data_IF_316208285136
#
_entry.id   IF_316208285136
#
_cell.length_a   1.000
_cell.length_b   1.000
_cell.length_c   1.000
_cell.angle_alpha   90.00
_cell.angle_beta   90.00
_cell.angle_gamma   90.00
#
_symmetry.space_group_name_H-M   'P 1'
#
loop_
_entity.id
_entity.type
_entity.pdbx_description
1 polymer ?
#
# COMPACT_ATOMS: atom_id res chain seq x y z
N UNK A 1 7.92 -25.65 -11.92
CA UNK A 1 7.43 -24.42 -11.42
C UNK A 1 8.04 -23.99 -10.17
N UNK A 2 8.97 -22.91 -10.12
CA UNK A 2 9.43 -22.43 -8.69
C UNK A 2 8.83 -21.39 -8.10
N UNK A 3 7.27 -22.00 -7.61
CA UNK A 3 6.92 -21.40 -6.92
C UNK A 3 7.26 -20.84 -5.44
N UNK A 4 7.46 -19.97 -4.63
CA UNK A 4 7.89 -19.89 -3.42
C UNK A 4 6.71 -20.82 -2.41
N UNK A 5 8.03 -21.07 -1.32
CA UNK A 5 7.48 -22.37 -0.23
C UNK A 5 7.22 -21.65 0.67
N UNK A 6 6.08 -22.18 1.38
CA UNK A 6 5.92 -21.49 3.33
C UNK A 6 7.14 -21.83 3.96
N UNK A 7 7.48 -20.76 4.57
CA UNK A 7 8.09 -20.80 5.64
C UNK A 7 8.00 -21.63 6.94
N UNK A 8 8.35 -21.76 7.82
CA UNK A 8 8.03 -22.39 8.97
C UNK A 8 6.70 -22.01 9.69
N UNK A 9 5.91 -23.26 9.69
CA UNK A 9 4.71 -23.30 10.57
C UNK A 9 4.72 -22.44 11.44
N UNK A 10 3.48 -20.89 11.83
CA UNK A 10 3.22 -21.04 13.26
C UNK A 10 2.57 -21.50 14.30
N UNK A 11 2.54 -21.06 15.44
CA UNK A 11 1.64 -21.62 16.60
C UNK A 11 0.92 -21.06 15.63
N UNK A 12 -0.26 -21.57 16.71
CA UNK A 12 -2.07 -20.62 16.11
C UNK A 12 -1.60 -19.26 16.95
N UNK A 13 -1.08 -19.23 18.35
CA UNK A 13 -0.83 -17.87 19.09
C UNK A 13 -0.17 -17.19 18.56
N UNK A 14 1.13 -17.21 17.64
CA UNK A 14 1.70 -16.74 16.97
C UNK A 14 1.39 -16.04 15.59
N UNK A 15 0.02 -16.84 15.02
CA UNK A 15 -1.02 -16.43 14.02
C UNK A 15 -1.84 -15.30 14.57
N UNK A 16 -2.55 -15.71 16.14
CA UNK A 16 -3.08 -14.13 16.70
C UNK A 16 -2.66 -13.18 16.75
N UNK A 17 -1.10 -13.26 17.37
CA UNK A 17 -0.58 -12.44 18.07
C UNK A 17 -0.42 -11.40 16.81
N UNK A 18 -0.18 -11.74 15.51
CA UNK A 18 0.23 -11.17 14.03
C UNK A 18 -0.53 -10.71 13.55
N UNK A 19 -2.06 -11.55 13.97
CA UNK A 19 -2.98 -10.52 13.36
C UNK A 19 -3.89 -9.64 14.22
N UNK A 20 -3.37 -9.42 15.35
CA UNK A 20 -3.54 -8.09 16.25
C UNK A 20 -2.54 -7.09 15.99
N UNK A 21 -1.24 -7.53 16.13
CA UNK A 21 -0.44 -6.84 15.53
C UNK A 21 -1.27 -6.00 14.41
N UNK A 22 -1.21 -6.55 13.60
CA UNK A 22 -1.79 -6.20 11.36
C UNK A 22 -3.09 -5.14 12.65
N UNK A 23 -4.14 -5.35 12.69
CA UNK A 23 -5.37 -4.89 13.34
C UNK A 23 -5.06 -3.61 14.26
N UNK A 24 -3.91 -3.60 15.33
CA UNK A 24 -3.82 -2.38 16.16
C UNK A 24 -2.94 -1.37 15.21
N UNK A 25 -2.19 -1.83 13.85
CA UNK A 25 -1.24 -0.72 13.11
C UNK A 25 -2.59 -0.11 12.32
N UNK A 26 -3.17 -0.76 11.82
CA UNK A 26 -4.55 -0.46 11.21
C UNK A 26 -5.04 0.68 11.75
N UNK A 27 -5.86 0.32 12.86
CA UNK A 27 -6.01 1.53 13.78
C UNK A 27 -5.10 2.70 14.49
N UNK A 28 -4.19 2.54 14.40
CA UNK A 28 -3.18 3.89 14.50
C UNK A 28 -3.02 4.59 13.74
N UNK A 29 -2.39 4.24 12.39
CA UNK A 29 -1.96 4.63 11.13
C UNK A 29 -3.53 5.11 10.65
N UNK A 30 -4.83 4.55 10.85
CA UNK A 30 -6.25 5.05 10.24
C UNK A 30 -6.71 6.50 11.05
N UNK A 31 -6.40 6.00 12.48
CA UNK A 31 -6.62 7.54 13.20
C UNK A 31 -5.39 8.79 13.08
N UNK A 32 -4.39 8.54 13.00
CA UNK A 32 -3.77 9.35 12.36
C UNK A 32 -3.93 9.63 11.11
N UNK A 33 -3.63 9.61 10.04
CA UNK A 33 -3.72 9.70 9.25
C UNK A 33 -4.99 10.73 8.62
N UNK A 34 -6.23 10.07 9.58
CA UNK A 34 -7.63 11.05 9.55
C UNK A 34 -7.26 12.35 10.57
N UNK A 35 -6.88 12.52 11.84
CA UNK A 35 -5.84 13.79 12.41
C UNK A 35 -5.40 14.35 11.67
N UNK A 36 -4.21 14.09 10.39
CA UNK A 36 -3.68 15.03 9.88
C UNK A 36 -4.46 15.27 8.80
N UNK A 37 -5.17 15.06 8.34
CA UNK A 37 -6.29 15.28 7.39
C UNK A 37 -7.39 16.81 8.07
N UNK A 38 -7.77 16.15 8.91
CA UNK A 38 -8.44 17.66 10.01
C UNK A 38 -7.66 18.57 10.61
N UNK A 39 -6.33 18.01 10.31
CA UNK A 39 -5.36 19.29 11.19
C UNK A 39 -5.08 20.38 10.05
N UNK A 40 -5.57 21.66 10.58
CA UNK A 40 -5.34 22.78 9.90
C UNK A 40 -3.60 23.50 10.16
N UNK A 41 -2.83 23.40 9.19
CA UNK A 41 -1.82 23.83 9.37
C UNK A 41 -1.75 25.47 8.99
N UNK A 42 -1.30 26.39 9.76
CA UNK A 42 -0.90 27.77 9.27
C UNK A 42 -0.30 28.57 10.04
N UNK A 43 0.11 27.78 11.15
CA UNK A 43 1.39 28.46 12.10
C UNK A 43 2.70 28.84 11.61
N UNK A 44 3.61 29.37 12.13
CA UNK A 44 5.25 29.30 11.90
C UNK A 44 6.12 28.70 12.74
N UNK A 45 5.66 27.90 12.95
CA UNK A 45 6.28 26.32 13.58
C UNK A 45 7.40 25.82 12.71
N UNK A 46 8.65 25.20 13.10
CA UNK A 46 9.26 24.92 11.92
C UNK A 46 8.51 23.38 12.04
N UNK A 47 7.97 22.74 12.72
CA UNK A 47 7.55 20.96 12.19
C UNK A 47 6.16 21.59 11.19
N UNK A 48 5.07 22.60 11.54
CA UNK A 48 4.26 22.35 10.16
C UNK A 48 4.86 22.83 9.09
N UNK A 49 6.05 23.94 9.06
CA UNK A 49 5.91 23.63 7.70
C UNK A 49 6.93 22.51 7.07
N UNK A 50 7.73 21.48 7.96
CA UNK A 50 8.15 20.32 7.06
C UNK A 50 7.40 19.50 7.00
N UNK A 51 5.58 19.22 7.22
CA UNK A 51 4.57 18.32 7.47
C UNK A 51 3.83 19.06 6.26
N UNK A 52 3.46 20.20 6.59
CA UNK A 52 3.79 21.44 4.88
C UNK A 52 4.23 20.84 3.43
N UNK A 53 5.73 20.73 3.33
CA UNK A 53 6.75 20.55 2.75
C UNK A 53 6.80 19.34 1.92
N UNK A 54 6.38 17.61 2.98
CA UNK A 54 6.25 16.83 2.95
C UNK A 54 4.89 16.53 2.37
N UNK A 55 3.56 17.50 2.22
CA UNK A 55 2.33 17.25 1.86
C UNK A 55 1.82 15.74 2.83
N UNK A 56 2.20 15.58 4.00
CA UNK A 56 2.18 14.69 4.55
C UNK A 56 0.54 13.88 4.63
N UNK A 57 -0.58 15.18 4.64
CA UNK A 57 -2.02 14.83 4.88
C UNK A 57 -2.38 14.38 3.41
N UNK A 58 -1.92 14.68 2.36
CA UNK A 58 -2.71 14.27 1.03
C UNK A 58 -1.95 12.80 0.57
N UNK A 59 -0.73 13.17 1.24
CA UNK A 59 0.22 11.28 0.76
C UNK A 59 -0.68 10.12 1.70
N UNK A 60 -0.85 10.41 3.31
CA UNK A 60 -1.03 9.43 3.91
C UNK A 60 -3.03 9.43 3.68
N UNK A 61 -3.97 10.07 3.28
CA UNK A 61 -5.02 10.14 2.49
C UNK A 61 -4.70 9.42 0.80
N UNK A 62 -3.79 9.00 0.37
CA UNK A 62 -3.95 8.91 -1.08
C UNK A 62 -3.19 6.77 -0.78
N UNK A 63 -3.71 6.43 -2.01
CA UNK A 63 -3.45 4.83 -2.41
C UNK A 63 -1.85 4.21 -2.05
N UNK A 64 -1.12 4.90 -2.71
CA UNK A 64 0.42 4.21 -2.67
C UNK A 64 0.79 4.12 -0.95
N UNK A 65 0.98 5.09 -0.48
CA UNK A 65 0.92 4.34 1.12
C UNK A 65 0.49 3.41 1.66
N UNK A 66 -1.04 3.17 1.64
CA UNK A 66 -1.30 1.86 2.35
C UNK A 66 -0.54 0.30 1.48
N UNK A 67 -1.12 0.81 -0.09
CA UNK A 67 -0.39 -0.11 -0.78
C UNK A 67 1.03 -0.76 -0.53
N UNK A 68 2.24 0.55 -0.01
CA UNK A 68 3.55 -0.46 0.41
C UNK A 68 3.27 -1.20 2.13
N UNK A 69 2.40 -0.55 2.77
CA UNK A 69 2.50 -1.03 4.14
C UNK A 69 1.67 -2.34 3.46
N UNK A 70 0.62 -2.43 3.47
CA UNK A 70 0.41 -3.84 2.92
C UNK A 70 1.24 -4.83 2.04
N UNK A 71 2.04 -3.87 1.28
CA UNK A 71 2.87 -5.47 0.38
C UNK A 71 4.07 -5.47 1.53
N UNK A 72 4.57 -4.63 2.52
CA UNK A 72 5.46 -4.84 3.73
C UNK A 72 4.82 -5.97 4.71
N UNK A 73 3.54 -6.15 4.81
CA UNK A 73 2.89 -7.36 5.69
C UNK A 73 2.90 -8.28 5.12
N UNK A 74 2.71 -8.21 3.66
CA UNK A 74 2.41 -9.63 2.46
C UNK A 74 4.27 -10.11 2.48
N UNK A 75 5.17 -9.55 2.46
CA UNK A 75 6.62 -10.02 2.11
C UNK A 75 7.43 -10.72 3.36
N UNK A 76 6.94 -9.48 4.54
CA UNK A 76 7.61 -10.35 5.37
C UNK A 76 6.37 -11.71 6.16
N UNK A 77 5.63 -11.65 5.71
CA UNK A 77 4.37 -12.70 5.56
C UNK A 77 5.57 -14.56 5.87
N UNK A 78 5.01 -15.31 6.20
CA UNK A 78 5.50 -16.58 6.32
C UNK A 78 4.70 -17.72 4.97
N UNK A 79 3.40 -17.26 5.17
CA UNK A 79 2.66 -17.74 3.64
C UNK A 79 1.65 -17.28 3.38
N UNK A 80 0.83 -17.39 2.02
CA UNK A 80 0.31 -16.74 1.55
C UNK A 80 -1.03 -16.42 2.44
N UNK A 81 -1.60 -17.72 3.17
CA UNK A 81 -2.77 -17.54 4.00
C UNK A 81 -2.54 -16.30 5.12
N UNK A 82 -1.34 -15.75 5.43
CA UNK A 82 -0.76 -15.50 6.47
C UNK A 82 -0.91 -14.10 6.43
N UNK A 83 -0.34 -13.91 4.85
CA UNK A 83 -0.35 -12.86 4.05
C UNK A 83 -1.67 -12.22 3.61
N UNK A 84 -2.84 -12.99 2.96
CA UNK A 84 -4.16 -12.15 3.06
C UNK A 84 -4.86 -11.82 4.12
N UNK A 85 -4.46 -12.68 5.64
CA UNK A 85 -5.23 -12.69 6.97
C UNK A 85 -4.45 -11.66 7.47
N UNK A 86 -3.74 -10.93 7.46
CA UNK A 86 -2.65 -10.09 7.68
C UNK A 86 -2.98 -8.93 7.18
N UNK A 87 -2.95 -8.76 5.91
CA UNK A 87 -3.40 -7.66 4.83
C UNK A 87 -5.35 -7.18 5.54
N UNK A 88 -5.91 -8.32 4.92
CA UNK A 88 -7.39 -7.95 5.54
C UNK A 88 -7.48 -7.46 6.71
N UNK A 89 -7.19 -7.98 8.04
CA UNK A 89 -7.28 -7.15 9.53
C UNK A 89 -6.78 -5.79 9.71
N UNK A 90 -5.10 -5.63 8.70
CA UNK A 90 -4.40 -4.27 8.82
C UNK A 90 -5.76 -3.15 8.02
N UNK A 91 -6.48 -3.64 6.84
CA UNK A 91 -7.12 -2.41 6.55
C UNK A 91 -8.90 -2.97 7.00
N UNK A 92 -9.38 -3.63 7.65
CA UNK A 92 -10.16 -3.78 8.57
C UNK A 92 -10.26 -2.74 9.23
N UNK A 93 -8.79 -2.88 10.54
CA UNK A 93 -8.74 -1.62 11.43
C UNK A 93 -8.45 -0.33 10.79
N UNK A 94 -7.73 -0.08 10.04
CA UNK A 94 -7.30 1.64 9.41
C UNK A 94 -8.92 1.91 8.65
N UNK A 95 -9.46 1.49 7.96
CA UNK A 95 -10.90 1.78 7.38
C UNK A 95 -11.85 1.70 8.67
N UNK A 96 -11.96 0.95 9.31
CA UNK A 96 -12.87 1.57 10.70
C UNK A 96 -12.35 2.36 12.05
N UNK A 97 -11.78 2.36 11.71
CA UNK A 97 -10.96 3.53 12.19
C UNK A 97 -10.85 5.11 11.75
N UNK A 98 -10.45 5.03 10.59
CA UNK A 98 -10.59 6.26 9.55
C UNK A 98 -12.10 6.71 9.79
N UNK A 99 -13.01 5.88 9.57
CA UNK A 99 -14.53 5.92 9.70
C UNK A 99 -15.17 6.36 10.69
N UNK A 100 -14.87 6.12 11.86
CA UNK A 100 -15.26 6.28 13.07
C UNK A 100 -14.21 7.49 13.33
N UNK A 101 -13.68 8.17 13.19
CA UNK A 101 -12.96 8.83 13.59
C UNK A 101 -13.53 10.04 12.55
N UNK A 102 -13.45 10.15 11.66
CA UNK A 102 -14.40 11.16 10.62
C UNK A 102 -15.90 11.39 11.05
N UNK A 103 -16.73 10.44 11.68
CA UNK A 103 -18.12 10.85 12.21
C UNK A 103 -17.98 10.99 13.50
N UNK A 104 -17.49 10.68 14.35
CA UNK A 104 -17.82 10.83 15.81
C UNK A 104 -16.60 12.06 16.29
N UNK A 105 -15.53 12.62 15.17
CA UNK A 105 -14.46 13.72 15.48
C UNK A 105 -14.41 14.57 14.30
N UNK A 106 -14.77 14.28 13.29
CA UNK A 106 -14.54 14.70 11.87
C UNK A 106 -16.32 16.14 11.73
N UNK A 107 -16.78 15.13 12.76
CA UNK A 107 -18.78 15.83 12.13
C UNK A 107 -19.47 15.51 10.92
N UNK A 108 -18.71 14.55 9.98
CA UNK A 108 -18.66 14.06 9.08
C UNK A 108 -19.06 12.93 8.38
N UNK A 109 -19.69 12.11 7.43
CA UNK A 109 -19.65 10.69 6.58
C UNK A 109 -19.28 10.71 5.48
N UNK A 110 -18.00 10.12 5.55
CA UNK A 110 -17.56 9.80 3.97
C UNK A 110 -17.75 8.56 3.52
N UNK A 111 -19.26 8.22 3.71
CA UNK A 111 -19.65 6.98 2.58
C UNK A 111 -19.29 6.58 1.71
N UNK A 112 -19.28 7.68 0.73
CA UNK A 112 -19.44 7.62 -0.84
C UNK A 112 -17.74 6.93 -0.74
N UNK A 113 -16.55 7.82 -0.16
CA UNK A 113 -15.32 7.28 -0.51
C UNK A 113 -14.67 5.96 0.22
N UNK A 114 -15.97 5.71 1.73
CA UNK A 114 -15.42 4.49 2.44
C UNK A 114 -15.99 2.97 1.83
N UNK A 115 -17.23 3.32 1.14
CA UNK A 115 -17.61 2.44 0.23
C UNK A 115 -16.53 1.58 -0.59
N UNK A 116 -15.18 2.04 -1.49
CA UNK A 116 -14.15 1.87 -2.10
C UNK A 116 -13.50 1.13 -1.18
N UNK A 117 -13.02 1.76 -0.25
CA UNK A 117 -11.98 1.26 0.73
C UNK A 117 -12.39 0.26 1.25
N UNK A 118 -13.88 -0.32 1.64
CA UNK A 118 -14.44 -1.24 2.50
C UNK A 118 -14.39 -2.78 1.67
N UNK A 119 -14.63 -2.25 -0.15
CA UNK A 119 -14.94 -3.32 -0.94
C UNK A 119 -13.82 -3.53 -1.53
N UNK A 120 -11.91 -2.58 -1.22
CA UNK A 120 -10.96 -3.45 -1.74
C UNK A 120 -10.46 -4.17 0.18
N UNK A 121 -10.94 -3.83 0.88
CA UNK A 121 -10.42 -4.62 1.94
C UNK A 121 -11.02 -5.67 2.21
N UNK A 122 -12.38 -6.29 1.31
CA UNK A 122 -13.10 -7.64 1.04
C UNK A 122 -12.49 -8.21 0.26
N UNK A 123 -11.34 -7.71 -0.55
CA UNK A 123 -10.88 -8.48 -1.69
C UNK A 123 -9.56 -8.66 -1.41
N UNK A 124 -9.21 -7.63 -0.40
CA UNK A 124 -7.30 -7.55 0.52
C UNK A 124 -6.92 -9.24 0.63
N UNK A 125 -7.75 -9.83 0.93
CA UNK A 125 -7.13 -11.19 1.61
C UNK A 125 -6.86 -11.85 0.20
N UNK A 126 -7.14 -11.96 -0.67
CA UNK A 126 -7.47 -12.40 -2.25
C UNK A 126 -5.79 -12.17 -2.84
N UNK A 127 -5.75 -10.47 -2.89
CA UNK A 127 -4.67 -9.66 -3.35
C UNK A 127 -3.84 -9.97 -2.34
N UNK A 128 -3.27 -9.90 -1.21
CA UNK A 128 -2.08 -10.20 -0.47
C UNK A 128 -1.58 -11.59 -0.62
N UNK A 129 -2.92 -13.09 -0.36
CA UNK A 129 -2.50 -13.95 -0.64
C UNK A 129 -1.46 -14.24 -1.98
N UNK A 130 -2.31 -13.64 -3.24
CA UNK A 130 -1.37 -13.71 -4.78
C UNK A 130 0.27 -12.58 -4.54
N UNK A 131 0.08 -11.90 -4.14
CA UNK A 131 0.94 -10.81 -4.02
C UNK A 131 2.08 -11.57 -3.28
N UNK A 132 1.92 -11.98 -1.91
CA UNK A 132 2.63 -13.24 -1.41
C UNK A 132 3.73 -14.05 -2.27
N UNK A 133 3.41 -14.39 -3.52
CA UNK A 133 4.54 -15.08 -4.63
C UNK A 133 5.01 -14.56 -5.56
N UNK A 134 4.59 -13.01 -5.78
CA UNK A 134 5.79 -11.88 -6.27
C UNK A 134 6.91 -12.17 -5.89
N UNK A 135 7.61 -12.44 -5.03
CA UNK A 135 8.76 -12.73 -3.99
C UNK A 135 9.74 -13.93 -4.15
N UNK A 136 8.37 -14.55 -4.83
CA UNK A 136 8.87 -15.86 -5.44
C UNK A 136 9.72 -16.14 -6.75
N UNK A 137 10.42 -16.99 -7.06
CA UNK A 137 11.06 -17.14 -8.92
C UNK A 137 10.22 -18.05 -9.45
N UNK A 138 10.71 -17.75 -10.80
CA UNK A 138 10.01 -17.90 -12.31
C UNK A 138 8.89 -16.93 -12.26
N UNK A 139 7.80 -17.31 -13.74
CA UNK A 139 7.55 -16.25 -14.57
C UNK A 139 6.21 -15.60 -13.44
N UNK A 140 5.71 -16.80 -13.12
CA UNK A 140 4.75 -16.06 -11.94
C UNK A 140 4.81 -14.81 -11.08
N UNK A 141 6.25 -15.24 -10.38
CA UNK A 141 6.56 -13.93 -9.50
C UNK A 141 6.85 -12.52 -10.04
N UNK A 142 7.69 -12.80 -11.64
CA UNK A 142 7.96 -11.53 -12.55
C UNK A 142 6.66 -10.75 -12.85
N UNK A 143 5.53 -12.11 -13.33
CA UNK A 143 4.27 -11.70 -14.02
C UNK A 143 3.59 -10.70 -12.61
N UNK A 144 3.42 -11.25 -11.55
CA UNK A 144 3.19 -10.52 -10.23
C UNK A 144 3.71 -9.08 -10.03
N UNK A 145 5.15 -9.42 -9.81
CA UNK A 145 5.76 -8.05 -9.62
C UNK A 145 5.63 -6.60 -10.37
N UNK A 146 5.58 -6.78 -12.02
CA UNK A 146 5.10 -5.96 -12.96
C UNK A 146 3.83 -5.29 -12.72
N UNK A 147 2.72 -6.34 -12.34
CA UNK A 147 1.67 -5.88 -11.92
C UNK A 147 1.73 -5.02 -10.56
N UNK A 148 2.34 -5.36 -9.74
CA UNK A 148 2.74 -4.26 -8.59
C UNK A 148 3.34 -3.12 -8.75
N UNK A 149 4.22 -3.05 -9.71
CA UNK A 149 5.35 -1.97 -10.03
C UNK A 149 4.42 -1.21 -11.21
N UNK A 150 3.52 -1.68 -11.76
CA UNK A 150 2.67 -1.15 -12.47
C UNK A 150 1.69 0.10 -11.98
N UNK A 151 0.83 -0.97 -10.77
CA UNK A 151 -0.19 0.10 -9.65
C UNK A 151 0.68 1.21 -9.36
N UNK A 152 1.86 0.64 -8.91
CA UNK A 152 2.87 1.83 -7.89
C UNK A 152 3.35 3.15 -8.92
N UNK A 153 3.46 2.70 -10.30
CA UNK A 153 4.02 3.83 -11.21
C UNK A 153 2.39 4.41 -11.45
N UNK A 154 1.73 4.02 -11.46
CA UNK A 154 0.32 4.77 -12.19
C UNK A 154 -0.23 5.48 -10.75
N UNK A 155 0.25 4.82 -9.54
CA UNK A 155 -0.16 5.77 -7.98
C UNK A 155 1.27 6.37 -7.43
N UNK A 156 2.16 6.49 -7.78
CA UNK A 156 3.14 7.40 -7.56
C UNK A 156 3.58 8.70 -8.34
N UNK A 157 3.29 8.68 -9.62
CA UNK A 157 3.56 9.34 -10.72
C UNK A 157 2.90 9.92 -11.65
N UNK A 158 2.82 11.20 -12.26
CA UNK A 158 1.78 11.91 -13.06
C UNK A 158 2.71 11.55 -14.35
N UNK A 159 2.62 10.85 -15.30
CA UNK A 159 3.10 10.62 -16.75
C UNK A 159 2.15 10.90 -18.05
N UNK A 160 2.47 11.41 -18.70
CA UNK A 160 1.87 11.39 -20.15
C UNK A 160 2.67 11.52 -21.35
N UNK A 161 2.52 11.75 -22.97
CA UNK A 161 3.22 11.52 -23.85
C UNK A 161 4.21 12.59 -24.13
N UNK A 162 4.29 13.64 -23.15
CA UNK A 162 5.03 15.08 -22.90
C UNK A 162 5.81 15.05 -22.09
N UNK A 163 5.15 14.83 -20.55
CA UNK A 163 5.71 15.15 -19.34
C UNK A 163 5.47 13.99 -18.47
N UNK A 164 6.43 14.21 -17.24
CA UNK A 164 6.72 13.52 -16.68
C UNK A 164 6.91 14.04 -15.67
N UNK A 165 6.32 13.51 -14.50
CA UNK A 165 5.89 15.03 -13.40
C UNK A 165 5.99 13.50 -11.83
N UNK A 166 6.53 14.11 -10.66
CA UNK A 166 6.88 13.42 -9.44
C UNK A 166 5.94 14.05 -8.43
N UNK A 167 4.65 13.15 -8.23
CA UNK A 167 3.27 13.84 -7.12
C UNK A 167 4.47 14.61 -5.90
N UNK A 168 5.99 14.05 -5.39
CA UNK A 168 6.21 14.32 -4.49
C UNK A 168 7.57 13.28 -4.24
N UNK A 169 8.23 13.83 -2.57
CA UNK A 169 9.36 13.40 -2.43
C UNK A 169 9.09 11.87 -1.52
N UNK A 170 7.76 11.73 -0.81
CA UNK A 170 6.81 10.22 0.00
C UNK A 170 6.74 9.85 -0.70
N UNK A 171 5.56 10.09 -2.29
CA UNK A 171 5.45 8.91 -2.96
C UNK A 171 7.17 8.31 -3.67
N UNK A 172 7.66 9.16 -4.75
CA UNK A 172 9.29 8.42 -4.88
C UNK A 172 9.16 7.54 -4.00
N UNK A 173 9.80 7.91 -2.51
CA UNK A 173 10.09 7.00 -1.98
C UNK A 173 9.62 6.13 -1.44
N UNK A 174 8.18 5.77 -1.37
CA UNK A 174 7.40 4.56 -1.12
C UNK A 174 7.43 4.01 -2.69
N UNK A 175 7.75 4.49 -3.89
CA UNK A 175 7.55 3.77 -4.70
C UNK A 175 9.17 2.40 -4.80
N UNK A 176 10.59 3.61 -4.38
CA UNK A 176 11.68 3.38 -4.29
C UNK A 176 12.22 1.79 -2.94
N UNK A 177 11.12 1.75 -1.81
CA UNK A 177 11.51 1.18 -0.78
C UNK A 177 10.75 -0.07 -1.23
N UNK A 178 9.68 0.10 -2.17
CA UNK A 178 8.54 -1.19 -2.47
C UNK A 178 9.13 -2.17 -3.62
N UNK A 179 9.58 -1.07 -4.68
CA UNK A 179 11.08 -1.74 -5.59
C UNK A 179 12.26 -2.43 -4.71
N UNK A 180 12.86 -2.10 -3.80
CA UNK A 180 13.32 -2.78 -2.85
C UNK A 180 12.86 -4.14 -2.18
N UNK A 181 12.03 -4.34 -1.31
CA UNK A 181 11.06 -4.98 -1.08
C UNK A 181 11.43 -6.59 -1.85
N UNK A 182 10.41 -5.99 -3.09
CA UNK A 182 10.23 -7.22 -4.27
C UNK A 182 11.23 -7.28 -4.72
N UNK A 183 12.94 -6.99 -4.65
CA UNK A 183 13.86 -7.22 -5.26
C UNK A 183 14.45 -8.25 -4.92
N UNK A 184 14.38 -9.42 -5.68
CA UNK A 184 14.94 -10.85 -5.46
C UNK A 184 16.00 -10.86 -7.00
N UNK A 185 16.02 -10.37 -7.89
CA UNK A 185 17.39 -10.57 -8.63
C UNK A 185 17.11 -9.33 -9.23
N UNK A 186 18.48 -8.66 -9.40
CA UNK A 186 18.70 -7.04 -10.09
C UNK A 186 18.22 -7.09 -11.66
N UNK A 187 18.78 -8.27 -11.99
CA UNK A 187 18.18 -8.38 -13.67
C UNK A 187 16.68 -8.75 -14.18
N UNK A 188 16.25 -9.14 -12.97
CA UNK A 188 14.82 -9.64 -12.95
C UNK A 188 13.80 -8.14 -12.77
N UNK A 189 14.37 -7.51 -11.55
CA UNK A 189 13.80 -6.32 -11.12
C UNK A 189 13.85 -5.52 -12.02
N UNK A 190 14.89 -5.14 -12.92
CA UNK A 190 15.15 -4.18 -14.00
C UNK A 190 14.07 -4.67 -15.40
N UNK A 191 13.90 -5.52 -16.06
CA UNK A 191 12.54 -6.77 -16.52
C UNK A 191 11.45 -5.73 -16.47
N UNK A 192 11.01 -6.21 -14.90
CA UNK A 192 10.02 -5.93 -14.65
C UNK A 192 9.22 -4.42 -14.28
N UNK A 193 10.14 -3.52 -14.51
CA UNK A 193 10.34 -2.62 -14.18
C UNK A 193 10.03 -1.18 -15.70
N UNK A 194 11.07 -2.47 -16.54
CA UNK A 194 10.43 -1.82 -17.85
C UNK A 194 9.09 -2.37 -18.51
N UNK A 195 9.05 -3.52 -18.49
CA UNK A 195 7.22 -4.10 -18.63
C UNK A 195 6.23 -3.48 -17.77
N UNK A 196 6.23 -3.22 -16.48
CA UNK A 196 5.54 -2.26 -15.52
C UNK A 196 5.23 -0.77 -16.27
N UNK A 197 6.73 0.34 -16.96
CA UNK A 197 6.61 1.19 -17.34
C UNK A 197 5.65 1.12 -18.69
N UNK A 198 5.87 0.21 -19.71
CA UNK A 198 5.02 0.58 -20.62
C UNK A 198 3.64 -0.02 -20.36
N UNK A 199 3.48 -0.93 -19.20
CA UNK A 199 1.91 -1.30 -19.13
C UNK A 199 1.30 -0.22 -18.32
N UNK A 200 2.30 0.70 -17.32
CA UNK A 200 1.52 1.67 -17.09
C UNK A 200 1.11 3.38 -17.92
N UNK A 201 2.15 2.92 -19.07
CA UNK A 201 1.84 3.95 -20.29
C UNK A 201 0.60 3.59 -21.17
N UNK A 202 0.48 2.02 -21.04
CA UNK A 202 -1.06 2.24 -22.11
C UNK A 202 -2.05 2.47 -21.01
N UNK A 203 -2.19 1.82 -19.74
CA UNK A 203 -3.01 2.63 -19.35
C UNK A 203 -3.24 3.41 -18.65
N UNK A 204 -2.49 4.49 -18.52
CA UNK A 204 -2.83 5.73 -17.63
C UNK A 204 -3.77 6.42 -18.26
N UNK A 205 -4.94 5.95 -19.67
CA UNK A 205 -6.19 6.66 -20.40
C UNK A 205 -7.42 6.05 -19.57
N UNK A 206 -6.56 4.80 -18.54
CA UNK A 206 -8.43 3.77 -18.23
C UNK A 206 -8.25 4.13 -16.70
N UNK A 207 -7.31 4.81 -16.19
CA UNK A 207 -7.45 4.77 -15.02
C UNK A 207 -8.06 6.66 -14.13
N UNK A 208 -8.32 6.97 -15.00
CA UNK A 208 -8.69 8.50 -14.93
C UNK A 208 -10.10 8.46 -14.80
#
# INVERSE_FOLDING_TARGET
>A
MNIRQPGKRYTVWEGIRRILLCLVLGILLGMLAKQLDLASYGGNSFWERALEWLDLRNFLSDFPFWLAVGLAIVVFAPSAFQAGDGVFFFFLGMCGAYHWYSVYVGGFNPSGYMRIWYGLTVVSPLLGAMSWYARGKGYVAAGLTTLIFTVLLLSCFSFGFWYFDFQGILYTATFLICVFMLNANPKRTLCCLALSAVLAFLLRGSVL
#
